data_IF_608439369579
#
_entry.id   IF_608439369579
#
_cell.length_a   1.000
_cell.length_b   1.000
_cell.length_c   1.000
_cell.angle_alpha   90.00
_cell.angle_beta   90.00
_cell.angle_gamma   90.00
#
_symmetry.space_group_name_H-M   'P 1'
#
loop_
_entity.id
_entity.type
_entity.pdbx_description
1 polymer ?
#
# COMPACT_ATOMS: atom_id res chain seq x y z
N UNK A 1 45.88 23.07 -40.81
CA UNK A 1 45.39 21.82 -41.02
C UNK A 1 44.80 21.50 -39.71
N UNK A 2 43.83 22.48 -39.91
CA UNK A 2 43.10 22.46 -37.73
C UNK A 2 42.24 20.99 -38.28
N UNK A 3 42.13 20.36 -37.22
CA UNK A 3 41.08 19.50 -36.68
C UNK A 3 40.31 19.58 -35.71
N UNK A 4 38.81 20.49 -35.81
CA UNK A 4 37.92 20.42 -34.99
C UNK A 4 37.31 19.36 -34.50
N UNK A 5 37.87 19.07 -33.25
CA UNK A 5 36.71 17.85 -32.31
C UNK A 5 35.67 18.34 -31.78
N UNK A 6 34.42 17.88 -32.63
CA UNK A 6 33.37 17.96 -32.20
C UNK A 6 33.07 16.96 -30.82
N UNK A 7 33.08 17.51 -29.39
CA UNK A 7 32.68 16.78 -28.24
C UNK A 7 31.17 16.64 -28.51
N UNK A 8 30.44 15.58 -28.77
CA UNK A 8 29.27 14.98 -28.78
C UNK A 8 28.80 14.69 -27.13
N UNK A 9 28.77 15.72 -26.31
CA UNK A 9 27.78 15.17 -25.17
C UNK A 9 26.50 14.59 -25.04
N UNK A 10 26.77 13.40 -24.95
CA UNK A 10 25.87 12.67 -24.50
C UNK A 10 25.63 12.96 -22.84
N UNK A 11 24.02 13.73 -23.52
CA UNK A 11 23.42 13.50 -22.19
C UNK A 11 22.49 12.55 -21.79
N UNK A 12 22.77 11.64 -20.93
CA UNK A 12 22.18 10.69 -19.88
C UNK A 12 21.18 11.10 -19.38
N UNK A 13 20.37 11.55 -19.92
CA UNK A 13 18.77 11.75 -19.43
C UNK A 13 18.44 10.05 -18.61
N UNK A 14 19.41 9.83 -17.52
CA UNK A 14 18.62 9.08 -16.38
C UNK A 14 17.32 9.62 -15.30
N UNK A 15 16.14 9.29 -16.02
CA UNK A 15 14.72 9.42 -15.41
C UNK A 15 15.50 8.73 -14.10
N UNK A 16 15.72 9.57 -12.91
CA UNK A 16 15.62 9.38 -11.57
C UNK A 16 14.10 9.55 -11.17
N UNK A 17 13.68 8.05 -10.92
CA UNK A 17 12.25 7.58 -10.61
C UNK A 17 12.24 8.50 -9.74
N UNK A 18 11.48 9.09 -9.55
CA UNK A 18 10.76 10.29 -8.57
C UNK A 18 10.04 9.45 -7.21
N UNK A 19 10.75 9.64 -6.02
CA UNK A 19 9.75 9.11 -4.81
C UNK A 19 8.43 10.14 -4.68
N UNK A 20 7.68 9.03 -4.53
CA UNK A 20 6.20 9.54 -4.24
C UNK A 20 6.45 10.53 -2.98
N UNK A 21 6.47 11.77 -3.23
CA UNK A 21 6.19 12.37 -1.06
C UNK A 21 4.80 12.56 -0.21
N UNK A 22 3.77 11.53 -1.19
CA UNK A 22 2.56 11.27 -0.89
C UNK A 22 2.33 10.02 -0.82
N UNK A 23 1.11 9.91 0.49
CA UNK A 23 0.92 8.60 0.89
C UNK A 23 -0.47 8.79 1.27
N UNK A 24 -1.52 7.62 1.71
CA UNK A 24 -2.75 7.19 1.89
C UNK A 24 -2.57 6.23 2.74
N UNK A 25 -2.98 6.10 4.15
CA UNK A 25 -2.83 4.93 4.92
C UNK A 25 -4.70 4.68 4.80
N UNK A 26 -5.08 3.49 4.61
CA UNK A 26 -6.92 3.02 4.79
C UNK A 26 -6.48 2.11 6.38
N UNK A 27 -7.80 3.49 6.86
CA UNK A 27 -7.34 2.49 8.57
C UNK A 27 -8.87 3.04 8.81
N UNK A 28 -10.15 3.16 7.87
CA UNK A 28 -11.33 3.01 8.11
C UNK A 28 -12.29 1.92 8.10
N UNK A 29 -11.35 0.70 8.34
CA UNK A 29 -12.53 -0.55 8.01
C UNK A 29 -12.57 -0.97 9.38
N UNK A 30 -13.82 -1.62 9.85
CA UNK A 30 -15.12 -1.84 10.80
C UNK A 30 -14.18 -2.87 11.49
N UNK A 31 -12.72 -3.94 11.28
CA UNK A 31 -12.05 -4.65 11.80
C UNK A 31 -13.18 -5.85 12.27
N UNK A 32 -13.94 -6.12 11.85
CA UNK A 32 -15.05 -7.13 12.43
C UNK A 32 -14.58 -8.49 12.80
N UNK A 33 -13.18 -8.45 12.31
CA UNK A 33 -12.82 -10.15 12.55
C UNK A 33 -11.60 -10.32 13.39
N UNK A 34 -11.27 -8.61 14.14
CA UNK A 34 -10.84 -8.90 15.10
C UNK A 34 -11.19 -8.79 16.91
N UNK A 35 -12.68 -8.93 16.44
CA UNK A 35 -13.35 -9.36 17.54
C UNK A 35 -12.95 -10.72 18.75
N UNK A 36 -12.85 -10.62 19.71
CA UNK A 36 -12.94 -9.99 21.04
C UNK A 36 -12.47 -8.67 21.13
N UNK A 37 -10.97 -8.88 20.69
CA UNK A 37 -10.06 -7.11 20.45
C UNK A 37 -10.70 -6.24 20.14
N UNK A 38 -11.84 -5.45 19.16
CA UNK A 38 -11.62 -4.48 18.76
C UNK A 38 -13.11 -3.64 19.34
N UNK A 39 -13.30 -4.29 20.84
CA UNK A 39 -14.84 -3.64 21.50
C UNK A 39 -14.39 -2.00 21.38
N UNK A 40 -13.19 -1.81 22.05
CA UNK A 40 -12.66 -1.14 22.57
C UNK A 40 -11.31 -0.22 21.67
N UNK A 41 -10.67 -0.97 20.94
CA UNK A 41 -9.50 -0.75 20.18
C UNK A 41 -9.86 -0.63 18.36
N UNK A 42 -9.90 0.43 18.01
CA UNK A 42 -10.07 0.29 16.23
C UNK A 42 -8.50 -0.67 15.89
N UNK A 43 -9.07 -1.19 14.80
CA UNK A 43 -8.03 -2.81 14.24
C UNK A 43 -6.48 -1.55 13.95
N UNK A 44 -6.42 -0.61 13.59
CA UNK A 44 -5.15 0.02 13.44
C UNK A 44 -4.49 0.18 14.47
N UNK A 45 -4.79 0.58 15.56
CA UNK A 45 -4.34 1.04 16.95
C UNK A 45 -4.52 -0.71 17.43
N UNK A 46 -4.31 -2.01 16.86
CA UNK A 46 -3.82 -2.98 17.79
C UNK A 46 -2.71 -2.89 17.69
N UNK A 47 -1.94 -3.70 19.23
CA UNK A 47 -0.54 -3.83 19.21
C UNK A 47 -0.29 -4.54 18.83
N UNK A 48 1.28 -4.70 18.14
CA UNK A 48 1.72 -6.17 17.30
C UNK A 48 3.79 -5.71 17.62
N UNK A 49 3.97 -6.58 18.73
CA UNK A 49 4.94 -6.27 19.09
C UNK A 49 5.49 -5.05 20.17
N UNK A 50 4.73 -4.51 20.54
CA UNK A 50 4.51 -3.13 21.59
C UNK A 50 4.22 -2.13 20.30
N UNK A 51 4.08 -2.15 18.96
CA UNK A 51 3.89 -1.07 18.36
C UNK A 51 2.50 -1.32 17.38
N UNK A 52 1.91 -0.04 17.47
CA UNK A 52 0.27 0.24 16.44
C UNK A 52 0.47 -0.54 15.32
N UNK A 53 -0.27 -0.93 14.76
CA UNK A 53 -0.38 -1.74 13.37
C UNK A 53 -0.15 -0.24 12.16
N UNK A 54 -0.78 0.78 13.02
CA UNK A 54 -0.93 1.93 11.81
C UNK A 54 0.70 2.63 11.47
N UNK A 55 1.46 2.71 13.08
CA UNK A 55 2.48 2.71 13.21
C UNK A 55 3.57 2.06 12.13
N UNK A 56 3.35 0.45 11.77
CA UNK A 56 3.85 0.50 10.53
C UNK A 56 4.58 0.50 9.79
N UNK A 57 2.78 1.21 9.44
CA UNK A 57 2.65 2.18 8.28
C UNK A 57 3.42 2.99 7.39
N UNK A 58 3.24 3.88 8.85
CA UNK A 58 3.67 5.61 8.89
C UNK A 58 5.18 5.46 9.05
N UNK A 59 6.06 4.91 9.79
CA UNK A 59 7.58 4.60 10.01
C UNK A 59 8.37 4.00 8.50
N UNK A 60 7.28 3.26 7.59
CA UNK A 60 7.89 3.15 6.67
C UNK A 60 7.87 4.47 5.31
N UNK A 61 6.70 4.59 5.60
CA UNK A 61 6.68 5.95 4.95
C UNK A 61 7.37 7.24 5.38
N UNK A 62 7.66 7.44 6.51
CA UNK A 62 8.74 8.00 6.97
C UNK A 62 10.30 7.97 6.80
N UNK A 63 10.46 6.68 6.68
CA UNK A 63 11.76 6.28 6.21
C UNK A 63 12.03 6.46 5.06
N UNK A 64 11.18 6.46 4.23
CA UNK A 64 11.14 6.52 2.41
C UNK A 64 11.08 7.80 2.17
N UNK A 65 10.96 9.02 3.09
CA UNK A 65 11.07 10.34 2.59
C UNK A 65 9.39 10.63 2.36
N UNK A 66 8.26 10.30 2.93
CA UNK A 66 7.16 10.52 2.58
C UNK A 66 6.74 11.94 3.37
N UNK A 67 6.59 13.24 2.78
CA UNK A 67 6.23 14.47 3.66
C UNK A 67 5.03 14.57 4.25
N UNK A 68 4.18 13.90 3.52
CA UNK A 68 2.11 13.79 3.60
C UNK A 68 1.67 12.55 3.54
N UNK A 69 0.89 12.42 4.70
CA UNK A 69 -0.02 10.65 4.54
C UNK A 69 -1.34 11.41 4.94
N UNK A 70 -1.91 11.10 3.91
CA UNK A 70 -3.83 11.15 4.54
C UNK A 70 -4.11 9.54 5.18
N UNK A 71 -4.72 9.86 6.35
CA UNK A 71 -5.19 8.56 6.98
C UNK A 71 -6.48 8.89 6.98
N UNK A 72 -7.16 7.77 6.27
CA UNK A 72 -8.91 7.86 6.37
C UNK A 72 -9.35 7.17 7.64
N UNK A 73 -10.66 7.78 8.63
CA UNK A 73 -11.02 7.14 9.30
C UNK A 73 -12.71 7.16 9.86
N UNK A 74 -13.24 6.28 10.30
CA UNK A 74 -14.74 5.84 10.45
C UNK A 74 -14.90 5.22 11.53
N UNK A 75 -14.38 4.14 11.69
CA UNK A 75 -15.18 3.86 13.12
C UNK A 75 -14.14 4.08 14.30
N UNK A 76 -14.56 4.21 15.14
CA UNK A 76 -13.33 4.88 16.14
C UNK A 76 -12.33 5.83 16.08
N UNK A 77 -13.16 6.96 15.19
CA UNK A 77 -12.18 7.68 14.12
C UNK A 77 -11.58 8.16 15.79
N UNK A 78 -12.03 9.25 16.18
CA UNK A 78 -11.16 9.89 17.57
C UNK A 78 -10.59 9.52 18.25
N UNK A 79 -9.93 7.62 18.26
CA UNK A 79 -8.77 7.10 18.93
C UNK A 79 -7.64 7.28 17.94
N UNK A 80 -8.01 7.03 16.45
CA UNK A 80 -6.93 7.18 15.39
C UNK A 80 -6.47 8.10 15.24
N UNK A 81 -7.19 9.38 15.01
CA UNK A 81 -6.64 10.75 15.31
C UNK A 81 -5.76 11.14 16.30
N UNK A 82 -6.37 11.07 17.10
CA UNK A 82 -5.19 11.22 18.65
C UNK A 82 -4.40 11.19 18.62
N UNK A 83 -4.09 9.50 17.97
CA UNK A 83 -3.22 8.45 17.57
C UNK A 83 -2.09 9.25 17.08
N UNK A 84 -2.64 9.02 15.68
CA UNK A 84 -1.78 10.01 14.61
C UNK A 84 -1.61 11.30 14.55
N UNK A 85 -2.41 12.42 15.51
CA UNK A 85 -1.69 13.39 15.99
C UNK A 85 -0.31 13.79 16.61
N UNK A 86 0.22 12.40 17.28
CA UNK A 86 1.52 12.81 17.86
C UNK A 86 2.47 12.82 17.42
N UNK A 87 2.21 12.38 15.87
CA UNK A 87 3.81 12.08 15.16
C UNK A 87 3.84 13.35 14.68
N UNK A 88 5.69 13.52 14.66
CA UNK A 88 6.21 14.81 13.42
C UNK A 88 6.03 14.29 12.04
N UNK A 89 6.30 13.49 11.80
CA UNK A 89 6.46 12.87 10.22
C UNK A 89 5.96 11.47 10.09
N UNK A 90 5.54 11.33 9.05
CA UNK A 90 4.84 12.33 7.46
C UNK A 90 4.07 13.30 8.84
N UNK A 91 3.95 14.31 8.11
CA UNK A 91 2.68 14.98 8.27
C UNK A 91 1.33 14.59 8.22
N UNK A 92 0.35 14.59 9.16
CA UNK A 92 -0.63 13.44 9.16
C UNK A 92 -2.10 14.56 8.64
N UNK A 93 -2.86 14.02 7.62
CA UNK A 93 -3.55 14.33 6.91
C UNK A 93 -5.16 13.67 7.56
N UNK A 94 -5.93 13.95 7.72
CA UNK A 94 -7.44 13.20 7.89
C UNK A 94 -7.94 13.24 7.10
N UNK A 95 -8.57 12.31 6.55
CA UNK A 95 -9.87 11.95 5.74
C UNK A 95 -10.88 11.35 5.82
N UNK A 96 -12.09 12.24 7.16
CA UNK A 96 -13.11 11.87 7.49
C UNK A 96 -13.99 11.13 6.46
N UNK A 97 -14.35 9.82 7.13
CA UNK A 97 -15.51 8.71 6.64
C UNK A 97 -16.71 8.67 7.72
N UNK A 98 -16.47 9.51 9.18
CA UNK A 98 -17.68 8.94 10.25
C UNK A 98 -19.41 9.17 9.51
N UNK A 99 -19.06 9.97 8.56
CA UNK A 99 -20.62 10.12 7.49
C UNK A 99 -21.16 9.04 6.91
N UNK A 100 -20.51 8.02 6.91
CA UNK A 100 -20.32 6.87 5.34
C UNK A 100 -19.32 6.32 5.53
N UNK A 101 -18.99 4.57 5.14
CA UNK A 101 -17.91 4.06 5.07
C UNK A 101 -17.78 4.14 3.48
N UNK A 102 -17.11 4.51 2.66
CA UNK A 102 -16.68 4.68 1.49
C UNK A 102 -15.93 3.16 0.21
N UNK A 103 -15.61 2.58 1.74
CA UNK A 103 -15.12 1.40 1.37
C UNK A 103 -13.09 1.50 0.72
N UNK A 104 -12.33 0.59 0.08
CA UNK A 104 -11.12 1.15 -0.05
C UNK A 104 -11.03 1.85 -1.58
N UNK A 105 -11.67 1.53 -2.38
CA UNK A 105 -11.96 2.63 -3.70
C UNK A 105 -12.05 4.11 -3.67
N UNK A 106 -13.34 4.43 -2.87
CA UNK A 106 -14.46 5.52 -2.01
C UNK A 106 -13.28 6.67 -1.39
N UNK A 107 -13.01 5.87 -0.45
CA UNK A 107 -12.29 6.35 0.63
C UNK A 107 -10.85 6.93 -0.31
N UNK A 108 -10.03 6.44 -1.01
CA UNK A 108 -9.14 6.91 -2.13
C UNK A 108 -9.45 8.31 -2.58
N UNK A 109 -10.64 7.56 -3.20
CA UNK A 109 -10.90 8.85 -4.35
C UNK A 109 -11.59 9.90 -3.89
N UNK A 110 -11.72 10.22 -2.32
CA UNK A 110 -12.40 11.28 -1.52
C UNK A 110 -10.50 12.13 -0.79
N UNK A 111 -10.14 11.25 -0.63
CA UNK A 111 -8.59 11.58 -0.77
C UNK A 111 -7.58 12.36 -1.24
N UNK A 112 -8.00 12.42 -3.00
CA UNK A 112 -7.01 12.54 -3.84
C UNK A 112 -6.85 14.19 -4.28
N UNK A 113 -7.69 15.11 -3.44
CA UNK A 113 -7.83 16.89 -3.59
C UNK A 113 -6.11 16.69 -2.24
N UNK A 114 -6.01 15.51 -2.11
CA UNK A 114 -4.87 15.99 -0.60
C UNK A 114 -3.54 15.27 -1.21
N UNK A 115 -3.96 14.00 -1.75
CA UNK A 115 -3.17 13.28 -2.44
C UNK A 115 -2.38 14.20 -3.81
N UNK A 116 -2.87 15.15 -4.59
CA UNK A 116 -2.30 15.75 -5.31
C UNK A 116 -2.37 15.46 -6.44
N UNK A 117 -1.51 15.62 -7.67
CA UNK A 117 -1.55 14.68 -9.02
C UNK A 117 -0.12 14.02 -9.84
N UNK A 118 0.17 13.72 -8.57
CA UNK A 118 1.59 12.75 -9.26
C UNK A 118 0.98 11.23 -8.06
N UNK A 119 1.80 10.49 -8.59
CA UNK A 119 1.86 9.33 -8.17
C UNK A 119 1.73 9.50 -6.61
N UNK A 120 1.07 8.48 -5.83
CA UNK A 120 1.35 8.32 -4.46
C UNK A 120 1.31 6.74 -4.05
N UNK A 121 1.57 7.00 -2.88
CA UNK A 121 1.78 5.61 -2.20
C UNK A 121 0.32 5.36 -1.22
N UNK A 122 -0.15 3.55 -1.68
CA UNK A 122 -0.86 3.70 -0.54
C UNK A 122 -0.88 2.52 0.02
N UNK A 123 -0.44 2.57 1.56
CA UNK A 123 -0.46 0.83 2.39
C UNK A 123 -1.73 0.95 3.58
N UNK A 124 -2.11 -0.57 3.55
CA UNK A 124 -2.88 -0.38 4.43
C UNK A 124 -3.10 -0.57 6.05
N UNK A 125 -3.55 -0.48 6.66
CA UNK A 125 -2.94 -0.08 8.30
C UNK A 125 -2.95 -1.52 9.07
N UNK A 126 -3.28 -2.60 8.47
CA UNK A 126 -3.36 -3.90 8.90
C UNK A 126 -1.84 -4.90 8.59
N UNK A 127 -1.38 -4.08 7.23
CA UNK A 127 -0.75 -5.28 7.00
C UNK A 127 0.43 -4.85 7.43
N UNK A 128 1.68 -5.71 7.87
CA UNK A 128 3.26 -5.96 8.48
C UNK A 128 3.90 -6.50 7.54
N UNK A 129 5.47 -6.15 6.97
CA UNK A 129 6.06 -7.20 6.39
C UNK A 129 7.39 -7.27 7.61
N UNK A 130 8.57 -8.04 7.20
CA UNK A 130 10.06 -7.67 7.51
C UNK A 130 10.49 -7.25 6.21
N UNK A 131 11.51 -6.40 5.75
CA UNK A 131 12.04 -6.05 4.51
C UNK A 131 13.20 -7.41 4.39
N UNK A 132 13.58 -7.26 2.56
CA UNK A 132 14.27 -8.41 2.54
C UNK A 132 15.74 -6.93 2.87
N UNK A 133 16.86 -7.35 1.90
CA UNK A 133 17.92 -6.13 1.82
C UNK A 133 17.74 -5.28 1.49
N UNK A 134 16.60 -4.73 0.56
CA UNK A 134 16.10 -3.50 0.39
C UNK A 134 14.54 -3.03 0.70
N UNK A 135 14.39 -1.88 1.45
CA UNK A 135 12.89 -1.55 1.75
C UNK A 135 12.26 -1.92 0.63
N UNK A 136 10.58 -2.59 0.90
CA UNK A 136 10.01 -2.55 -0.23
C UNK A 136 9.04 -1.29 -0.67
N UNK A 137 9.05 -0.79 -0.12
CA UNK A 137 8.44 0.88 -0.53
C UNK A 137 9.67 1.54 -1.55
N UNK A 138 11.12 1.49 -1.50
CA UNK A 138 11.85 1.94 -2.18
C UNK A 138 11.70 1.20 -3.14
N UNK A 139 11.81 -0.51 -3.30
CA UNK A 139 11.88 -1.22 -4.79
C UNK A 139 10.74 -0.05 -5.13
N UNK A 140 9.33 -0.20 -5.26
CA UNK A 140 7.80 -0.22 -5.19
C UNK A 140 8.51 1.18 -5.96
N UNK A 141 9.24 2.40 -5.29
CA UNK A 141 9.22 3.68 -6.19
C UNK A 141 10.22 3.51 -7.26
N UNK A 142 11.08 2.70 -7.22
CA UNK A 142 11.94 2.28 -8.34
C UNK A 142 11.26 1.66 -9.49
N UNK A 143 10.63 0.84 -9.10
CA UNK A 143 9.75 0.30 -10.25
C UNK A 143 8.87 0.64 -10.88
N UNK A 144 8.28 1.66 -10.22
CA UNK A 144 6.85 2.45 -11.02
C UNK A 144 7.24 3.65 -11.84
N UNK A 145 6.87 2.80 -13.05
CA UNK A 145 7.11 3.55 -14.77
C UNK A 145 5.70 4.20 -14.82
N UNK A 146 5.17 5.22 -14.56
CA UNK A 146 3.93 5.97 -14.71
C UNK A 146 3.28 6.19 -16.20
N UNK A 147 4.56 6.08 -17.62
CA UNK A 147 4.16 5.82 -18.89
C UNK A 147 2.83 4.92 -18.87
N UNK A 148 3.41 3.65 -18.23
CA UNK A 148 3.18 2.18 -19.03
C UNK A 148 2.10 1.95 -17.32
N UNK A 149 1.87 2.56 -16.04
CA UNK A 149 0.88 1.53 -14.66
C UNK A 149 0.48 2.82 -14.54
N UNK A 150 -1.18 2.37 -14.27
CA UNK A 150 -1.53 3.04 -13.56
C UNK A 150 -1.51 2.31 -11.96
N UNK A 151 -1.35 1.03 -11.52
CA UNK A 151 -0.35 0.79 -10.22
C UNK A 151 0.08 -0.49 -10.14
N UNK A 152 1.14 -0.20 -9.65
CA UNK A 152 2.14 -1.15 -8.70
C UNK A 152 1.86 -1.54 -7.71
N UNK A 153 1.34 -2.90 -7.63
CA UNK A 153 0.49 -3.84 -6.51
C UNK A 153 2.02 -4.33 -5.79
N UNK A 154 2.53 -4.53 -4.80
CA UNK A 154 3.15 -5.23 -3.41
C UNK A 154 2.69 -6.52 -3.82
N UNK A 155 3.31 -7.60 -3.89
CA UNK A 155 2.64 -8.69 -3.92
C UNK A 155 3.11 -9.54 -2.75
N UNK A 156 2.77 -10.30 -1.88
CA UNK A 156 3.06 -11.47 -1.16
C UNK A 156 2.89 -13.18 -1.44
N UNK A 157 3.81 -14.17 -1.33
CA UNK A 157 3.55 -15.34 -2.11
C UNK A 157 2.96 -15.59 -0.92
N UNK A 158 1.93 -16.62 -1.68
CA UNK A 158 1.11 -17.11 -0.59
C UNK A 158 1.80 -18.26 -0.30
N UNK A 159 2.74 -18.85 -0.19
CA UNK A 159 3.50 -19.87 0.44
C UNK A 159 4.18 -19.77 1.76
N UNK A 160 4.57 -18.58 1.92
CA UNK A 160 5.37 -17.59 2.95
C UNK A 160 4.41 -16.90 3.48
N UNK A 161 3.34 -16.53 3.75
CA UNK A 161 2.72 -15.30 4.66
C UNK A 161 2.61 -16.07 5.36
N UNK A 162 2.44 -15.16 6.82
CA UNK A 162 1.85 -15.41 8.04
C UNK A 162 -0.10 -15.03 8.38
N UNK A 163 -0.66 -15.80 9.06
CA UNK A 163 -1.91 -15.23 9.02
C UNK A 163 -2.79 -14.95 7.96
N UNK A 164 -2.32 -15.95 6.46
CA UNK A 164 -2.81 -15.93 4.50
C UNK A 164 -2.59 -17.45 4.90
N UNK A 165 -4.19 -18.17 4.65
CA UNK A 165 -4.76 -18.95 4.13
C UNK A 165 -5.26 -19.22 2.84
N UNK A 166 -5.73 -18.20 1.92
CA UNK A 166 -6.41 -17.78 1.04
C UNK A 166 -5.43 -18.54 -0.44
N UNK A 167 -6.44 -18.22 -1.73
CA UNK A 167 -6.21 -18.76 -2.95
C UNK A 167 -4.98 -17.84 -3.96
N UNK A 168 -4.95 -16.68 -3.33
CA UNK A 168 -3.79 -15.83 -3.80
C UNK A 168 -5.15 -14.82 -4.38
N UNK A 169 -4.76 -13.40 -4.92
CA UNK A 169 -5.48 -12.52 -5.57
C UNK A 169 -4.71 -12.22 -7.10
N UNK A 170 -3.77 -12.47 -7.94
CA UNK A 170 -3.14 -12.26 -9.02
C UNK A 170 -2.11 -13.34 -9.12
N UNK A 171 -1.86 -13.82 -10.35
CA UNK A 171 -0.80 -14.36 -11.38
C UNK A 171 -0.36 -13.27 -12.17
N UNK A 172 1.19 -13.13 -11.89
CA UNK A 172 2.24 -12.28 -12.38
C UNK A 172 2.31 -12.69 -14.06
N UNK A 173 2.10 -11.61 -15.01
CA UNK A 173 3.08 -12.09 -16.30
C UNK A 173 4.94 -12.13 -16.27
N UNK A 174 5.18 -12.40 -17.29
CA UNK A 174 6.73 -12.83 -17.55
C UNK A 174 6.94 -10.87 -17.52
N UNK A 175 5.98 -10.01 -17.92
CA UNK A 175 6.22 -8.87 -17.99
C UNK A 175 6.37 -8.19 -16.94
N UNK A 176 5.62 -8.13 -15.45
CA UNK A 176 5.21 -7.81 -14.41
C UNK A 176 3.40 -7.60 -14.17
N UNK A 177 2.52 -7.88 -15.56
CA UNK A 177 1.74 -7.48 -15.38
C UNK A 177 0.54 -8.53 -14.83
N UNK A 178 -0.23 -7.72 -14.26
CA UNK A 178 -1.04 -8.49 -12.93
C UNK A 178 -2.30 -9.26 -14.13
N UNK A 179 -2.58 -10.28 -13.68
CA UNK A 179 -3.75 -11.39 -14.50
C UNK A 179 -5.10 -11.51 -12.55
N UNK A 180 -6.17 -10.84 -12.74
CA UNK A 180 -6.69 -11.41 -11.41
C UNK A 180 -7.01 -12.62 -11.62
N UNK A 181 -6.78 -13.11 -10.15
CA UNK A 181 -7.57 -14.97 -10.20
C UNK A 181 -8.78 -15.04 -10.76
N UNK A 182 -9.41 -16.23 -11.11
CA UNK A 182 -10.81 -16.64 -11.89
C UNK A 182 -11.19 -17.04 -10.15
N UNK A 183 -12.26 -17.02 -10.13
CA UNK A 183 -13.62 -17.78 -8.70
C UNK A 183 -12.84 -19.06 -8.23
N UNK A 184 -12.52 -20.02 -9.11
CA UNK A 184 -12.37 -21.75 -8.69
C UNK A 184 -10.40 -21.24 -8.82
N UNK A 185 -10.02 -20.42 -9.26
CA UNK A 185 -8.54 -20.33 -9.63
C UNK A 185 -7.76 -20.37 -8.27
N UNK A 186 -6.41 -20.92 -7.94
CA UNK A 186 -5.34 -20.66 -7.06
C UNK A 186 -4.35 -19.93 -7.68
N UNK A 187 -3.89 -18.86 -7.42
CA UNK A 187 -2.87 -18.19 -7.87
C UNK A 187 -1.73 -18.07 -6.85
N UNK A 188 -0.64 -17.52 -7.16
CA UNK A 188 1.13 -17.83 -6.41
C UNK A 188 0.78 -16.77 -5.15
N UNK A 189 0.17 -15.10 -5.57
CA UNK A 189 0.29 -13.85 -5.27
C UNK A 189 -1.34 -13.40 -4.37
N UNK A 190 -0.88 -12.82 -2.89
CA UNK A 190 -2.17 -12.37 -2.45
C UNK A 190 -1.22 -10.28 -2.62
N UNK A 191 -2.69 -9.81 -2.92
CA UNK A 191 -2.09 -8.23 -2.66
C UNK A 191 -1.51 -8.19 -1.23
N UNK A 192 -0.42 -7.75 -1.26
CA UNK A 192 0.53 -7.25 0.08
C UNK A 192 -0.36 -6.16 1.27
N UNK A 193 -1.25 -5.45 0.09
CA UNK A 193 -1.52 -4.18 1.09
C UNK A 193 -0.90 -2.69 0.90
N UNK A 194 0.07 -2.93 -0.03
CA UNK A 194 0.72 -1.35 -0.32
C UNK A 194 0.98 -1.74 -2.03
N UNK A 195 0.98 -0.53 -2.45
CA UNK A 195 1.04 -0.13 -4.21
C UNK A 195 1.45 1.18 -4.00
N UNK A 196 1.81 1.68 -5.43
CA UNK A 196 2.25 2.98 -5.90
C UNK A 196 0.77 2.95 -7.23
N UNK A 197 0.07 4.66 -6.78
CA UNK A 197 -0.99 4.67 -8.06
C UNK A 197 -0.84 5.83 -8.29
N UNK A 198 -1.06 5.73 -9.81
CA UNK A 198 -1.51 7.11 -10.17
C UNK A 198 -2.39 7.58 -10.41
N UNK A 199 -2.89 9.03 -10.33
CA UNK A 199 -4.26 9.44 -9.95
C UNK A 199 -5.19 9.33 -10.99
N UNK A 200 -4.81 8.92 -12.22
CA UNK A 200 -5.71 8.77 -12.93
C UNK A 200 -5.96 7.64 -13.52
N UNK A 201 -5.46 6.75 -12.48
CA UNK A 201 -6.86 5.52 -11.90
C UNK A 201 -8.17 5.24 -11.50
N UNK A 202 -8.16 6.77 -11.35
CA UNK A 202 -9.65 6.84 -11.19
C UNK A 202 -10.07 7.82 -11.40
N UNK A 203 -9.51 8.20 -12.90
CA UNK A 203 -10.81 8.86 -14.12
C UNK A 203 -11.84 7.63 -14.10
N UNK A 204 -13.47 8.60 -14.22
CA UNK A 204 -14.44 7.58 -14.32
C UNK A 204 -14.76 7.20 -13.15
N UNK A 205 -13.85 7.39 -12.01
CA UNK A 205 -14.30 6.08 -10.91
C UNK A 205 -15.99 6.30 -10.61
N UNK A 206 -16.63 5.50 -9.92
CA UNK A 206 -18.14 5.63 -9.44
C UNK A 206 -17.73 6.94 -8.31
N UNK A 207 -18.98 7.01 -7.72
CA UNK A 207 -18.64 8.71 -6.50
C UNK A 207 -19.41 7.28 -5.61
N UNK A 208 -18.94 7.93 -4.40
CA UNK A 208 -19.74 7.27 -2.95
C UNK A 208 -18.89 5.79 -2.74
N UNK A 209 -19.38 4.87 -2.07
CA UNK A 209 -19.02 3.65 -1.38
C UNK A 209 -18.59 2.60 -2.85
N UNK A 210 -17.26 2.64 -3.31
CA UNK A 210 -16.48 1.07 -3.51
C UNK A 210 -15.32 0.71 -3.62
N UNK A 211 -15.46 -0.70 -3.85
CA UNK A 211 -14.34 -1.50 -3.67
C UNK A 211 -12.97 -1.30 -4.30
N UNK A 212 -11.86 -1.17 -4.19
CA UNK A 212 -10.59 -0.69 -4.94
C UNK A 212 -10.18 -1.56 -6.14
N UNK A 213 -10.81 -2.74 -6.14
CA UNK A 213 -10.61 -4.03 -6.46
C UNK A 213 -11.27 -3.71 -7.91
N UNK A 214 -12.11 -2.92 -8.04
CA UNK A 214 -12.76 -2.41 -9.37
C UNK A 214 -11.81 -1.35 -9.96
N UNK A 215 -11.36 -0.36 -9.71
CA UNK A 215 -9.85 0.20 -10.31
C UNK A 215 -9.06 -0.73 -10.61
N UNK A 216 -8.29 -1.89 -10.53
CA UNK A 216 -7.34 -2.58 -10.30
C UNK A 216 -8.00 -4.12 -11.49
N UNK A 217 -9.13 -3.72 -11.40
CA UNK A 217 -9.73 -4.93 -12.55
C UNK A 217 -9.88 -3.99 -13.92
N UNK A 218 -10.04 -2.56 -14.04
CA UNK A 218 -9.92 -1.85 -14.87
C UNK A 218 -8.48 -1.62 -15.51
N UNK A 219 -7.24 -1.21 -14.46
CA UNK A 219 -6.24 -1.46 -14.88
C UNK A 219 -5.52 -2.75 -15.65
N UNK A 220 -6.08 -3.97 -15.09
CA UNK A 220 -5.66 -4.79 -16.04
C UNK A 220 -6.12 -5.35 -17.31
N UNK A 221 -7.29 -4.84 -17.37
CA UNK A 221 -7.85 -5.04 -18.24
C UNK A 221 -7.31 -4.32 -19.65
N UNK A 222 -6.65 -3.11 -19.07
CA UNK A 222 -6.26 -1.86 -20.04
C UNK A 222 -4.24 -2.00 -19.86
N UNK A 223 -3.77 -3.74 -19.21
CA UNK A 223 -3.13 -3.72 -19.57
C UNK A 223 -1.91 -2.74 -18.72
N UNK A 224 -2.42 -2.47 -17.72
CA UNK A 224 -1.95 -1.47 -16.77
C UNK A 224 -1.42 -1.05 -14.95
N UNK A 225 -1.77 -2.66 -14.91
CA UNK A 225 -1.92 -3.47 -13.71
C UNK A 225 -0.66 -3.89 -13.44
N UNK A 226 0.52 -3.83 -12.39
CA UNK A 226 1.52 -4.29 -12.46
C UNK A 226 1.83 -4.54 -10.44
N UNK A 227 2.67 -5.90 -10.67
CA UNK A 227 3.18 -6.19 -9.65
C UNK A 227 4.52 -6.25 -9.65
N UNK A 228 4.89 -5.85 -7.75
CA UNK A 228 6.51 -6.50 -7.74
C UNK A 228 6.65 -7.12 -6.53
N UNK A 229 7.01 -8.42 -6.88
CA UNK A 229 6.84 -9.48 -5.58
C UNK A 229 7.90 -8.94 -4.38
N UNK A 230 7.07 -8.50 -2.82
CA UNK A 230 7.52 -8.20 -1.87
C UNK A 230 8.70 -9.31 -1.44
N UNK A 231 10.22 -8.64 -1.03
CA UNK A 231 10.98 -9.34 -0.41
C UNK A 231 11.45 -9.38 1.30
N UNK A 232 11.22 -10.37 1.31
CA UNK A 232 10.77 -10.60 2.72
C UNK A 232 10.09 -11.45 3.78
N UNK A 233 9.35 -10.98 5.05
CA UNK A 233 8.44 -11.82 5.37
C UNK A 233 7.05 -11.34 5.44
N UNK A 234 5.84 -11.29 5.05
CA UNK A 234 4.36 -10.66 4.88
C UNK A 234 3.85 -11.26 5.54
N UNK A 235 3.31 -10.35 6.54
CA UNK A 235 2.18 -10.86 7.82
C UNK A 235 1.03 -10.35 8.11
N UNK A 236 -0.02 -10.86 7.45
CA UNK A 236 -1.56 -10.72 7.08
C UNK A 236 -2.15 -10.58 8.99
N UNK A 237 -2.32 -9.15 9.46
CA UNK A 237 -2.61 -9.03 10.98
C UNK A 237 -4.37 -8.97 10.85
N UNK A 238 -4.95 -10.18 10.24
CA UNK A 238 -6.62 -10.02 9.95
C UNK A 238 -7.28 -10.70 11.12
N UNK A 239 -6.52 -11.13 12.25
CA UNK A 239 -7.68 -12.10 13.26
C UNK A 239 -6.49 -11.84 14.75
N UNK A 240 -7.18 -12.14 15.87
CA UNK A 240 -6.07 -12.69 16.73
C UNK A 240 -5.16 -13.81 16.90
N UNK A 241 -5.39 -14.43 16.21
CA UNK A 241 -4.39 -15.75 15.65
C UNK A 241 -3.18 -15.35 15.06
N UNK A 242 -3.98 -14.54 14.03
CA UNK A 242 -2.45 -13.95 13.24
C UNK A 242 -1.62 -12.65 14.06
N UNK A 243 -2.25 -11.97 14.69
CA UNK A 243 -1.34 -11.10 15.76
C UNK A 243 -0.70 -12.27 16.62
N UNK A 244 -0.83 -13.22 17.32
CA UNK A 244 -0.02 -13.71 18.09
C UNK A 244 1.17 -14.84 17.05
N UNK A 245 0.65 -15.19 15.53
CA UNK A 245 1.88 -15.74 15.05
C UNK A 245 2.31 -14.85 14.19
N UNK A 246 2.18 -13.48 14.00
CA UNK A 246 3.52 -12.18 13.75
C UNK A 246 3.89 -12.18 14.83
N UNK A 247 3.97 -11.91 15.94
CA UNK A 247 4.24 -11.59 17.19
C UNK A 247 5.61 -12.48 17.39
N UNK A 248 5.71 -13.95 17.06
CA UNK A 248 6.33 -15.39 17.34
C UNK A 248 7.27 -14.84 16.18
N UNK A 249 7.15 -14.51 15.08
CA UNK A 249 7.73 -14.36 13.87
C UNK A 249 8.90 -13.26 14.05
N UNK A 250 8.66 -12.04 15.14
CA UNK A 250 8.95 -10.73 14.87
C UNK A 250 10.06 -10.69 16.07
N UNK A 251 9.75 -11.73 16.76
CA UNK A 251 10.82 -12.24 18.03
C UNK A 251 11.81 -13.24 17.76
N UNK A 252 11.69 -14.16 16.83
CA UNK A 252 12.27 -15.33 16.23
C UNK A 252 13.13 -14.30 14.95
N UNK A 253 13.08 -13.01 14.54
CA UNK A 253 13.64 -12.20 13.28
C UNK A 253 14.96 -11.40 14.15
N UNK A 254 14.70 -11.14 15.53
CA UNK A 254 15.66 -10.68 16.72
C UNK A 254 17.17 -11.06 16.94
#
# INVERSE_FOLDING_TARGET
MEYDGAESGDSEGGSHAMMPNRAIVLAAGLGTRMRPYNGQVPKPLVALGGKSLIDYALDRLAAAGVERAVVNVHHLADAVERHVAQRAHPQIVISDERAGLLGTGGGVAKALPQLGTAPFFLINSDTVWLDGVKPNIARLAEAFEPAIMDALLLLAPTTDSIGYAGRGDFAMLPDGRLRRRGEREVVPFVYAGAAILAPALFAGAPSGAFPLTLLFDRAGANGRLFGLRLEGLWMHVGTPEAVAAAEAALAGAR
#
